data_IF_400925569452
#
_entry.id   IF_400925569452
#
_cell.length_a   1.000
_cell.length_b   1.000
_cell.length_c   1.000
_cell.angle_alpha   90.00
_cell.angle_beta   90.00
_cell.angle_gamma   90.00
#
_symmetry.space_group_name_H-M   'P 1'
#
loop_
_entity.id
_entity.type
_entity.pdbx_description
1 polymer ?
#
# COMPACT_ATOMS: atom_id res chain seq x y z
N UNK A 1 -10.81 19.72 -27.22
CA UNK A 1 -11.97 19.18 -27.03
C UNK A 1 -12.65 18.91 -25.49
N UNK A 2 -13.61 18.18 -24.80
CA UNK A 2 -13.96 18.29 -23.60
C UNK A 2 -14.62 16.59 -23.78
N UNK A 3 -14.30 15.87 -22.51
CA UNK A 3 -14.73 14.41 -22.37
C UNK A 3 -16.24 13.88 -22.77
N UNK A 4 -17.32 15.05 -22.64
CA UNK A 4 -18.68 14.75 -22.90
C UNK A 4 -18.56 14.95 -24.61
N UNK A 5 -17.83 15.42 -25.09
CA UNK A 5 -18.08 15.44 -27.06
C UNK A 5 -17.06 14.16 -27.04
N UNK A 6 -16.40 13.02 -26.48
CA UNK A 6 -16.12 11.63 -26.76
C UNK A 6 -16.91 11.09 -27.66
N UNK A 7 -16.78 10.15 -28.89
CA UNK A 7 -17.77 9.25 -29.08
C UNK A 7 -17.23 7.74 -28.92
N UNK A 8 -17.98 6.46 -28.71
CA UNK A 8 -17.49 5.42 -28.54
C UNK A 8 -16.68 4.73 -29.22
N UNK A 9 -15.96 5.21 -30.52
CA UNK A 9 -14.38 5.57 -30.82
C UNK A 9 -13.64 5.74 -30.41
N UNK A 10 -13.63 6.79 -29.77
CA UNK A 10 -12.92 7.54 -29.07
C UNK A 10 -12.60 6.75 -27.81
N UNK A 11 -13.73 6.09 -26.98
CA UNK A 11 -13.65 5.25 -25.88
C UNK A 11 -12.77 4.13 -26.30
N UNK A 12 -12.90 3.34 -26.93
CA UNK A 12 -12.52 2.17 -27.51
C UNK A 12 -10.72 2.80 -27.51
N UNK A 13 -10.96 3.73 -28.88
CA UNK A 13 -9.32 4.15 -28.84
C UNK A 13 -8.36 4.30 -27.64
N UNK A 14 -9.25 5.10 -26.35
CA UNK A 14 -8.46 5.57 -25.40
C UNK A 14 -8.31 4.07 -24.50
N UNK A 15 -9.08 3.04 -24.55
CA UNK A 15 -9.16 2.11 -23.70
C UNK A 15 -8.02 0.75 -24.35
N UNK A 16 -7.48 0.47 -25.14
CA UNK A 16 -6.97 0.18 -26.26
C UNK A 16 -5.20 0.70 -26.28
N UNK A 17 -5.42 2.05 -26.54
CA UNK A 17 -4.18 2.20 -26.59
C UNK A 17 -3.18 2.46 -25.25
N UNK A 18 -4.33 2.71 -23.98
CA UNK A 18 -3.49 2.28 -22.58
C UNK A 18 -2.91 0.53 -22.36
N UNK A 19 -3.57 -0.26 -23.29
CA UNK A 19 -3.43 -1.39 -22.81
C UNK A 19 -2.39 -1.95 -23.65
N UNK A 20 -2.13 -1.46 -25.16
CA UNK A 20 -0.93 -1.83 -25.88
C UNK A 20 0.18 -1.41 -25.11
N UNK A 21 0.30 -0.26 -24.66
CA UNK A 21 1.42 0.81 -24.53
C UNK A 21 1.68 -0.25 -22.96
N UNK A 22 0.25 -0.56 -21.99
CA UNK A 22 1.19 -2.00 -20.73
C UNK A 22 1.21 -2.83 -21.26
N UNK A 23 0.77 -3.65 -22.61
CA UNK A 23 1.35 -5.18 -23.11
C UNK A 23 2.92 -5.09 -23.86
N UNK A 24 3.29 -3.75 -24.33
CA UNK A 24 4.27 -3.17 -24.56
C UNK A 24 5.68 -3.20 -24.12
N UNK A 25 5.51 -3.37 -22.92
CA UNK A 25 6.46 -3.57 -22.26
C UNK A 25 8.07 -2.30 -21.67
N UNK A 26 6.87 -1.39 -22.16
CA UNK A 26 7.88 0.12 -22.28
C UNK A 26 8.01 0.55 -21.05
N UNK A 27 8.99 1.44 -20.51
CA UNK A 27 9.02 2.24 -19.50
C UNK A 27 8.07 3.14 -19.16
N UNK A 28 7.49 3.52 -18.03
CA UNK A 28 6.38 4.41 -18.19
C UNK A 28 5.36 3.99 -18.91
N UNK A 29 4.43 3.28 -19.40
CA UNK A 29 3.55 2.70 -20.22
C UNK A 29 2.37 4.31 -20.37
N UNK A 30 1.94 4.05 -18.89
CA UNK A 30 0.75 5.76 -18.94
C UNK A 30 1.14 6.37 -19.08
N UNK A 31 2.62 7.23 -19.13
CA UNK A 31 2.60 8.30 -19.39
C UNK A 31 3.07 8.46 -20.70
N UNK A 32 3.23 7.08 -21.53
CA UNK A 32 3.33 6.97 -22.96
C UNK A 32 2.10 7.68 -23.69
N UNK A 33 1.34 6.92 -23.49
CA UNK A 33 -0.16 6.08 -23.75
C UNK A 33 -0.10 8.23 -23.58
N UNK A 34 -0.41 8.52 -22.71
CA UNK A 34 -1.21 9.88 -22.10
C UNK A 34 -0.52 10.53 -23.05
N UNK A 35 0.47 10.92 -23.45
CA UNK A 35 1.36 11.78 -24.68
C UNK A 35 0.62 11.33 -26.04
N UNK A 36 0.80 9.96 -26.63
CA UNK A 36 0.25 9.59 -27.81
C UNK A 36 -0.90 10.17 -28.03
N UNK A 37 -1.63 9.90 -26.46
CA UNK A 37 -3.18 10.34 -27.04
C UNK A 37 -3.20 11.50 -27.30
N UNK A 38 -2.66 12.33 -26.16
CA UNK A 38 -2.87 14.08 -26.25
C UNK A 38 -2.46 14.88 -27.33
N UNK A 39 -1.35 14.02 -28.28
CA UNK A 39 -0.78 14.54 -29.85
C UNK A 39 -2.13 13.89 -30.30
N UNK A 40 -2.66 12.80 -30.42
CA UNK A 40 -3.92 12.48 -31.00
C UNK A 40 -5.17 13.39 -31.21
N UNK A 41 -5.57 13.78 -29.72
CA UNK A 41 -6.38 14.62 -29.72
C UNK A 41 -6.39 16.58 -29.57
N UNK A 42 -5.23 16.51 -29.79
CA UNK A 42 -5.00 18.27 -29.65
C UNK A 42 -4.75 18.77 -28.15
N UNK A 43 -4.66 17.95 -27.08
CA UNK A 43 -5.07 18.27 -25.57
C UNK A 43 -3.63 18.14 -24.83
N UNK A 44 -3.91 18.85 -23.43
CA UNK A 44 -3.20 18.03 -22.52
C UNK A 44 -3.04 16.57 -22.21
N UNK A 45 -1.88 16.32 -21.41
CA UNK A 45 -2.06 14.73 -21.42
C UNK A 45 -2.50 14.87 -19.81
N UNK A 46 -2.28 16.16 -19.19
CA UNK A 46 -4.00 16.03 -18.04
C UNK A 46 -5.02 16.09 -18.70
N UNK A 47 -5.78 16.24 -19.59
CA UNK A 47 -7.26 16.00 -20.48
C UNK A 47 -7.03 14.77 -20.14
N UNK A 48 -6.35 14.26 -21.12
CA UNK A 48 -5.74 12.47 -21.37
C UNK A 48 -6.45 11.93 -20.07
N UNK A 49 -5.48 12.24 -18.79
CA UNK A 49 -5.73 11.59 -17.69
C UNK A 49 -6.83 11.62 -16.95
N UNK A 50 -7.48 12.83 -17.08
CA UNK A 50 -8.79 13.11 -16.85
C UNK A 50 -9.83 12.30 -17.42
N UNK A 51 -9.72 12.06 -18.57
CA UNK A 51 -10.56 11.01 -19.51
C UNK A 51 -10.54 9.83 -19.13
N UNK A 52 -9.43 9.06 -18.97
CA UNK A 52 -8.68 8.05 -18.46
C UNK A 52 -9.59 7.84 -16.97
N UNK A 53 -9.30 8.10 -16.20
CA UNK A 53 -9.98 7.97 -15.26
C UNK A 53 -11.49 8.18 -14.91
N UNK A 54 -12.71 8.88 -15.90
CA UNK A 54 -13.83 8.85 -16.09
C UNK A 54 -14.15 7.18 -16.73
N UNK A 55 -13.13 7.22 -17.86
CA UNK A 55 -12.87 5.63 -18.91
C UNK A 55 -13.12 4.39 -17.72
N UNK A 56 -12.22 4.93 -16.42
CA UNK A 56 -11.97 3.61 -15.63
C UNK A 56 -10.53 3.16 -16.39
N UNK A 57 -10.14 3.48 -17.15
CA UNK A 57 -8.82 2.54 -18.11
C UNK A 57 -7.73 3.63 -17.02
N UNK A 58 -6.35 2.95 -16.89
CA UNK A 58 -5.23 2.83 -15.49
C UNK A 58 -5.69 2.76 -14.73
N UNK A 59 -7.19 2.33 -14.17
CA UNK A 59 -8.01 2.65 -12.97
C UNK A 59 -7.90 1.73 -11.77
N UNK A 60 -6.67 0.93 -11.80
CA UNK A 60 -6.42 0.52 -10.19
C UNK A 60 -6.57 1.54 -9.14
N UNK A 61 -6.86 2.31 -8.87
CA UNK A 61 -7.29 3.42 -7.88
C UNK A 61 -8.35 3.40 -7.64
N UNK A 62 -9.45 3.60 -8.44
CA UNK A 62 -10.89 4.01 -8.53
C UNK A 62 -12.06 3.37 -8.17
N UNK A 63 -11.66 2.16 -8.39
CA UNK A 63 -12.58 1.00 -7.80
C UNK A 63 -12.50 0.18 -6.19
N UNK A 64 -11.97 1.00 -5.36
CA UNK A 64 -12.36 0.54 -4.13
C UNK A 64 -13.25 1.47 -3.61
N UNK A 65 -14.53 1.62 -3.93
CA UNK A 65 -15.77 2.08 -3.64
C UNK A 65 -15.74 1.86 -1.82
N UNK A 66 -15.28 2.98 -0.83
CA UNK A 66 -14.59 2.94 0.71
C UNK A 66 -15.76 3.80 1.70
N UNK A 67 -16.36 2.73 1.98
CA UNK A 67 -16.74 2.86 3.33
C UNK A 67 -16.06 2.36 4.50
N UNK A 68 -15.11 1.89 3.79
CA UNK A 68 -13.85 0.70 4.73
C UNK A 68 -12.85 1.60 5.22
N UNK A 69 -12.38 2.19 6.22
CA UNK A 69 -10.53 3.33 5.75
C UNK A 69 -9.75 2.12 6.16
N UNK A 70 -8.72 2.08 4.68
CA UNK A 70 -8.11 1.02 4.75
C UNK A 70 -6.58 1.74 4.44
N UNK A 71 -5.48 1.95 5.37
CA UNK A 71 -4.33 3.03 5.53
C UNK A 71 -3.39 2.19 4.88
N UNK A 72 -2.21 2.72 4.50
CA UNK A 72 -1.09 2.51 4.01
C UNK A 72 -0.30 3.51 5.05
N UNK A 73 0.94 2.74 5.64
CA UNK A 73 1.25 3.22 6.58
C UNK A 73 3.14 2.96 6.67
N UNK A 74 3.50 3.97 7.30
CA UNK A 74 5.54 3.32 7.38
C UNK A 74 6.16 4.16 8.12
N UNK A 75 7.07 3.49 9.08
CA UNK A 75 8.07 4.72 10.35
C UNK A 75 9.19 4.51 9.88
N UNK A 76 9.99 5.75 10.27
CA UNK A 76 11.46 5.42 10.85
C UNK A 76 11.81 5.33 12.17
N UNK A 77 12.80 5.09 12.73
CA UNK A 77 12.75 4.74 13.87
C UNK A 77 14.38 5.51 14.38
N UNK A 78 14.32 5.85 15.46
CA UNK A 78 15.71 6.37 16.46
C UNK A 78 16.52 5.24 16.47
N UNK A 79 18.62 5.08 16.41
CA UNK A 79 18.89 4.54 17.08
C UNK A 79 18.99 4.47 18.19
N UNK A 80 19.95 3.46 19.10
CA UNK A 80 20.01 3.27 20.37
C UNK A 80 21.63 3.43 20.55
N UNK A 81 22.31 4.22 21.58
CA UNK A 81 23.73 4.02 21.67
C UNK A 81 24.10 3.18 22.34
N UNK A 82 25.33 2.35 22.14
CA UNK A 82 25.77 1.52 23.25
C UNK A 82 27.01 2.05 23.10
N UNK A 83 28.04 2.12 24.30
CA UNK A 83 29.39 2.36 24.65
C UNK A 83 29.79 0.50 24.56
N UNK A 84 31.21 0.17 23.33
CA UNK A 84 31.84 -1.32 23.28
C UNK A 84 33.20 -0.85 23.49
N UNK A 85 33.83 -1.88 23.74
CA UNK A 85 35.05 -2.08 23.65
C UNK A 85 35.87 -1.66 22.98
N UNK A 86 35.56 -2.50 21.86
CA UNK A 86 36.16 -2.81 20.83
C UNK A 86 35.66 -3.30 19.41
N UNK A 87 35.87 -3.08 17.76
CA UNK A 87 35.07 -3.86 16.92
C UNK A 87 35.05 -5.24 17.16
N UNK A 88 34.24 -6.10 16.22
CA UNK A 88 33.74 -7.72 16.26
C UNK A 88 32.43 -7.76 16.57
N UNK A 89 32.54 -8.87 17.01
CA UNK A 89 31.47 -9.86 17.19
C UNK A 89 31.20 -9.03 18.94
N UNK A 90 29.97 -8.93 18.93
CA UNK A 90 29.59 -7.98 20.32
C UNK A 90 28.38 -8.35 20.59
N UNK A 91 27.71 -9.14 22.39
CA UNK A 91 26.47 -8.72 22.66
C UNK A 91 26.08 -7.94 23.36
N UNK A 92 25.24 -7.22 22.84
CA UNK A 92 25.11 -5.62 23.74
C UNK A 92 24.22 -5.76 24.16
N UNK A 93 23.95 -6.20 25.98
CA UNK A 93 23.14 -6.02 26.76
C UNK A 93 21.99 -4.93 27.14
N UNK A 94 21.03 -4.52 27.59
CA UNK A 94 20.03 -3.94 27.52
C UNK A 94 20.61 -2.99 28.40
N UNK A 95 21.24 -2.77 29.53
CA UNK A 95 22.18 -2.34 30.83
C UNK A 95 23.38 -1.36 29.74
N UNK A 96 23.46 -1.63 28.51
CA UNK A 96 24.75 -0.66 28.08
C UNK A 96 23.71 0.07 27.26
N UNK A 97 22.91 0.44 27.34
CA UNK A 97 22.05 1.01 26.44
C UNK A 97 21.89 2.27 26.78
N UNK A 98 21.98 3.54 25.95
CA UNK A 98 21.98 5.14 26.28
C UNK A 98 20.99 5.61 26.36
N UNK A 99 20.00 4.87 26.76
CA UNK A 99 18.49 5.44 26.46
C UNK A 99 17.35 4.27 25.79
N UNK A 100 16.62 5.13 24.87
CA UNK A 100 15.82 4.19 24.31
C UNK A 100 15.56 4.69 22.74
N UNK A 101 15.30 3.75 21.85
CA UNK A 101 14.94 4.38 20.25
C UNK A 101 13.41 4.46 20.29
N UNK A 102 13.21 5.15 19.64
CA UNK A 102 11.54 6.08 19.46
C UNK A 102 11.62 6.31 18.10
N UNK A 103 10.20 6.84 17.82
CA UNK A 103 9.57 6.68 16.42
C UNK A 103 10.10 8.23 16.41
N UNK A 104 10.84 8.66 14.94
CA UNK A 104 11.23 9.85 14.11
C UNK A 104 10.34 10.06 13.64
N UNK A 105 9.81 9.32 12.49
CA UNK A 105 8.57 10.00 11.75
C UNK A 105 7.62 8.58 11.24
N UNK A 106 6.22 9.19 11.00
CA UNK A 106 5.44 7.98 10.73
C UNK A 106 4.54 9.23 9.65
N UNK A 107 4.50 8.19 8.22
CA UNK A 107 3.59 8.73 7.30
C UNK A 107 2.59 7.77 7.13
N UNK A 108 1.44 8.39 6.48
CA UNK A 108 0.42 7.38 6.35
C UNK A 108 -0.73 7.97 5.05
N UNK A 109 -1.29 7.36 4.61
CA UNK A 109 -2.66 7.57 3.73
C UNK A 109 -3.87 6.81 3.52
N UNK A 110 -4.68 6.80 3.27
CA UNK A 110 -6.07 6.34 3.46
C UNK A 110 -5.82 5.68 1.50
N UNK A 111 -5.81 4.52 1.14
CA UNK A 111 -5.95 3.83 0.34
C UNK A 111 -7.20 4.29 -0.95
N UNK A 112 -6.92 4.74 -2.12
CA UNK A 112 -7.64 5.51 -3.03
C UNK A 112 -7.27 7.07 -2.94
N UNK A 113 -7.01 7.66 -1.43
CA UNK A 113 -6.51 9.04 -1.89
C UNK A 113 -5.29 9.71 -2.08
N UNK A 114 -5.20 10.72 -2.77
CA UNK A 114 -3.95 11.54 -3.08
C UNK A 114 -3.47 12.13 -1.84
N UNK A 115 -3.92 12.36 -0.66
CA UNK A 115 -3.31 13.05 0.00
C UNK A 115 -2.24 11.99 1.26
N UNK A 116 -1.43 12.20 1.64
CA UNK A 116 -0.10 11.78 2.64
C UNK A 116 0.13 12.47 3.40
N UNK A 117 -0.01 12.11 4.70
CA UNK A 117 -0.24 12.53 5.68
C UNK A 117 1.45 12.34 6.83
N UNK A 118 1.65 13.30 6.82
CA UNK A 118 3.01 12.47 7.83
C UNK A 118 3.46 13.30 9.36
N UNK A 119 4.12 12.61 10.53
CA UNK A 119 4.44 13.57 11.46
C UNK A 119 5.37 13.26 11.97
N UNK A 120 6.62 14.13 12.55
CA UNK A 120 7.58 13.63 13.26
C UNK A 120 7.69 13.87 14.62
N UNK A 121 8.50 13.31 15.39
CA UNK A 121 9.20 13.76 16.74
C UNK A 121 9.04 14.77 17.34
N UNK A 122 9.05 15.37 18.44
CA UNK A 122 9.71 16.65 18.55
C UNK A 122 11.16 17.11 18.25
N UNK A 123 11.51 18.13 17.49
CA UNK A 123 12.69 18.16 17.20
C UNK A 123 13.94 18.74 18.33
N UNK A 124 13.33 19.06 19.35
CA UNK A 124 14.07 19.37 20.49
C UNK A 124 14.33 18.46 21.51
N UNK A 125 13.33 18.29 22.03
CA UNK A 125 13.33 17.18 23.30
C UNK A 125 13.55 15.64 22.31
N UNK A 126 13.12 15.82 21.72
CA UNK A 126 13.26 14.23 20.77
C UNK A 126 12.16 13.33 20.81
N UNK A 127 11.21 14.04 21.29
CA UNK A 127 10.21 13.04 21.91
C UNK A 127 9.01 12.57 21.48
N UNK A 128 8.50 11.38 21.12
CA UNK A 128 7.76 10.98 20.26
C UNK A 128 6.41 10.91 20.25
N UNK A 129 5.92 11.15 21.70
CA UNK A 129 5.01 10.66 22.48
C UNK A 129 3.61 11.39 21.68
N UNK A 130 3.56 13.18 21.41
CA UNK A 130 2.21 13.54 21.19
C UNK A 130 2.55 13.22 19.57
N UNK A 131 3.09 13.10 18.61
CA UNK A 131 3.06 12.44 17.57
C UNK A 131 2.25 11.08 17.74
N UNK A 132 2.53 9.79 18.67
CA UNK A 132 2.08 8.82 18.75
C UNK A 132 1.31 9.13 18.98
N UNK A 133 0.15 9.68 19.97
CA UNK A 133 -1.06 10.13 20.65
C UNK A 133 -2.16 10.13 19.26
N UNK A 134 -1.34 12.12 18.56
CA UNK A 134 -1.90 11.90 17.11
C UNK A 134 -2.22 10.56 16.16
N UNK A 135 -1.03 10.09 15.93
CA UNK A 135 -1.34 9.29 14.96
C UNK A 135 -2.26 7.81 15.33
N UNK A 136 -2.23 7.23 16.57
CA UNK A 136 -3.19 6.35 16.67
C UNK A 136 -4.77 6.39 16.59
N UNK A 137 -4.69 8.08 16.51
CA UNK A 137 -6.24 8.44 16.72
C UNK A 137 -6.79 8.18 14.99
N UNK A 138 -6.01 7.59 14.03
CA UNK A 138 -6.01 7.74 12.85
C UNK A 138 -5.88 6.50 12.60
N UNK A 139 -5.01 5.76 13.64
CA UNK A 139 -4.66 4.15 13.33
C UNK A 139 -5.98 3.35 13.63
N UNK A 140 -6.71 3.91 14.51
CA UNK A 140 -7.83 2.81 15.37
C UNK A 140 -9.05 3.02 14.51
N UNK A 141 -9.16 4.14 13.34
CA UNK A 141 -10.42 4.05 12.43
C UNK A 141 -9.77 3.42 11.72
N UNK A 142 -9.18 2.52 11.35
CA UNK A 142 -8.21 1.71 9.79
C UNK A 142 -9.19 0.56 10.07
N UNK A 143 -10.07 -0.63 9.30
CA UNK A 143 -9.89 -1.65 9.53
C UNK A 143 -9.17 -2.71 9.08
N UNK A 144 -7.91 -2.19 8.15
CA UNK A 144 -6.81 -2.99 7.83
C UNK A 144 -5.63 -1.73 7.62
N UNK A 145 -4.65 -2.58 7.46
CA UNK A 145 -3.44 -1.19 7.43
C UNK A 145 -2.80 -1.82 6.32
N UNK A 146 -2.02 -1.63 5.58
CA UNK A 146 -0.70 -2.30 4.45
C UNK A 146 0.35 -1.63 4.84
N UNK A 147 1.74 -2.37 4.78
CA UNK A 147 3.04 -1.53 4.74
C UNK A 147 3.95 -2.60 4.48
N UNK A 148 5.14 -2.71 4.30
CA UNK A 148 5.59 -3.62 3.78
C UNK A 148 6.94 -4.21 5.39
N UNK A 149 6.96 -5.34 5.55
CA UNK A 149 7.23 -6.02 6.57
C UNK A 149 6.81 -4.97 8.45
N UNK A 150 5.65 -4.71 8.28
CA UNK A 150 4.92 -3.85 8.94
C UNK A 150 4.68 -4.81 10.18
N UNK A 151 4.49 -6.45 10.08
CA UNK A 151 4.15 -7.65 10.90
C UNK A 151 5.52 -7.48 11.96
N UNK A 152 6.49 -7.14 11.33
CA UNK A 152 7.79 -7.87 12.28
C UNK A 152 8.60 -5.67 12.94
N UNK A 153 8.08 -4.79 12.16
CA UNK A 153 8.34 -3.75 12.94
C UNK A 153 7.58 -2.70 12.88
N UNK A 154 6.87 -2.06 12.32
CA UNK A 154 5.61 -0.90 12.38
C UNK A 154 4.57 -1.56 13.45
N UNK A 155 3.84 -2.09 13.33
CA UNK A 155 2.99 -2.69 13.86
C UNK A 155 3.43 -3.03 15.66
N UNK A 156 4.39 -3.57 15.74
CA UNK A 156 4.99 -3.78 16.61
C UNK A 156 5.84 -2.33 17.16
N UNK A 157 6.36 -1.63 17.04
CA UNK A 157 6.71 -0.35 17.17
C UNK A 157 5.24 0.56 17.60
N UNK A 158 4.77 0.53 17.25
CA UNK A 158 3.51 1.80 17.37
C UNK A 158 2.77 1.00 18.64
N UNK A 159 2.25 -0.24 18.50
CA UNK A 159 1.54 -0.85 19.82
C UNK A 159 2.37 -0.84 21.15
N UNK A 160 4.10 -1.09 21.17
CA UNK A 160 4.79 -0.51 22.07
C UNK A 160 4.91 1.32 22.27
N UNK A 161 4.99 1.86 21.76
CA UNK A 161 5.02 3.39 22.35
C UNK A 161 3.98 3.75 22.20
N UNK A 162 2.55 3.28 22.19
CA UNK A 162 1.54 3.57 22.36
C UNK A 162 0.86 3.23 23.87
N UNK A 163 1.94 1.64 23.94
CA UNK A 163 1.85 1.50 25.63
C UNK A 163 2.23 1.60 26.08
N UNK A 164 3.58 2.57 25.83
CA UNK A 164 4.42 2.59 27.26
C UNK A 164 3.93 4.10 27.36
N UNK A 165 3.11 5.07 26.43
CA UNK A 165 2.57 5.91 26.87
C UNK A 165 1.09 6.41 27.65
N UNK A 166 0.42 4.88 27.57
CA UNK A 166 -1.07 4.26 27.66
C UNK A 166 -2.10 5.26 27.23
N UNK A 167 -1.34 5.18 25.98
CA UNK A 167 -2.53 5.64 24.87
C UNK A 167 -3.32 3.86 24.30
N UNK A 168 -4.55 4.54 24.04
CA UNK A 168 -5.62 3.72 23.62
C UNK A 168 -5.35 3.01 22.29
N UNK A 169 -4.81 1.82 21.69
CA UNK A 169 -4.06 1.81 20.27
C UNK A 169 -4.86 0.42 20.22
N UNK A 170 -5.70 -0.13 18.66
CA UNK A 170 -6.22 -1.23 18.46
C UNK A 170 -4.94 -2.25 17.48
N UNK A 171 -5.16 -3.04 18.91
CA UNK A 171 -3.71 -4.19 18.07
C UNK A 171 -4.36 -5.49 17.46
N UNK A 172 -5.58 -5.23 17.31
CA UNK A 172 -6.37 -6.48 16.43
C UNK A 172 -6.53 -5.78 15.11
N UNK A 173 -6.44 -4.68 14.77
CA UNK A 173 -6.39 -4.01 13.46
C UNK A 173 -6.06 -5.24 11.91
N UNK A 174 -6.53 -5.51 10.98
CA UNK A 174 -5.92 -6.67 10.20
C UNK A 174 -5.07 -6.26 9.49
N UNK A 175 -3.84 -7.03 9.17
CA UNK A 175 -2.42 -6.21 8.90
C UNK A 175 -2.57 -7.19 7.73
N UNK A 176 -2.40 -6.39 6.37
CA UNK A 176 -1.51 -6.80 5.11
C UNK A 176 -0.14 -6.39 4.35
N UNK A 177 0.77 -7.29 5.22
CA UNK A 177 1.91 -6.99 5.19
C UNK A 177 2.82 -8.18 3.92
N UNK A 178 3.12 -7.01 2.81
CA UNK A 178 3.88 -7.44 1.19
C UNK A 178 4.21 -8.22 1.57
N UNK A 179 5.34 -7.64 2.37
CA UNK A 179 6.93 -8.94 2.45
C UNK A 179 6.39 -10.13 3.03
N UNK A 180 5.80 -10.59 3.72
CA UNK A 180 4.68 -12.00 4.12
C UNK A 180 4.68 -12.33 2.89
N UNK A 181 3.45 -11.64 2.36
CA UNK A 181 2.90 -12.25 0.84
C UNK A 181 3.55 -12.53 -0.17
N UNK A 182 4.97 -11.33 -0.47
CA UNK A 182 5.63 -11.89 -1.63
C UNK A 182 6.41 -13.43 -1.19
N UNK A 183 6.98 -13.24 -0.14
CA UNK A 183 7.88 -14.40 0.52
C UNK A 183 7.43 -15.78 0.09
N UNK A 184 5.64 -15.57 0.85
CA UNK A 184 5.19 -16.96 0.29
C UNK A 184 4.62 -16.89 -1.20
N UNK A 185 4.03 -16.55 -2.40
CA UNK A 185 4.14 -16.42 -3.25
C UNK A 185 4.88 -16.43 -4.46
N UNK A 186 5.98 -15.80 -4.10
CA UNK A 186 7.37 -15.77 -5.46
C UNK A 186 8.78 -16.24 -4.54
N UNK A 187 9.43 -16.45 -5.64
CA UNK A 187 10.97 -16.65 -5.23
C UNK A 187 11.84 -15.54 -6.31
N UNK A 188 12.11 -14.30 -5.51
CA UNK A 188 12.96 -13.69 -6.05
C UNK A 188 14.22 -13.35 -5.25
N UNK A 189 15.61 -12.91 -6.01
CA UNK A 189 16.73 -12.86 -5.15
C UNK A 189 16.46 -11.81 -4.41
N UNK A 190 15.65 -10.64 -3.77
CA UNK A 190 15.59 -10.20 -3.06
C UNK A 190 14.24 -9.81 -2.77
N UNK A 191 13.73 -9.06 -1.07
CA UNK A 191 11.93 -8.49 -1.24
C UNK A 191 11.90 -7.27 -0.43
N UNK A 192 13.80 -6.35 -0.46
CA UNK A 192 13.28 -5.22 -0.13
C UNK A 192 12.40 -4.52 -1.14
N UNK A 193 12.05 -3.04 -0.62
CA UNK A 193 11.09 -2.14 -1.29
C UNK A 193 11.50 -1.88 -2.54
N UNK A 194 12.39 -0.96 -2.99
CA UNK A 194 13.44 -0.76 -4.00
C UNK A 194 13.84 -2.11 -5.29
N UNK A 195 14.03 -3.29 -4.84
CA UNK A 195 14.08 -5.00 -5.59
C UNK A 195 12.89 -4.79 -5.99
N UNK A 196 11.99 -4.88 -5.29
CA UNK A 196 10.71 -5.43 -5.13
C UNK A 196 9.71 -4.31 -6.58
N UNK A 197 10.03 -3.06 -5.90
CA UNK A 197 9.29 -2.17 -6.85
C UNK A 197 9.94 -2.33 -8.50
N UNK A 198 11.64 -2.31 -8.57
CA UNK A 198 12.91 -2.83 -10.15
C UNK A 198 11.79 -3.75 -10.38
N UNK A 199 11.89 -4.50 -9.53
CA UNK A 199 11.66 -6.25 -10.53
C UNK A 199 10.23 -6.36 -10.74
N UNK A 200 9.22 -6.27 -10.50
CA UNK A 200 7.82 -5.71 -10.78
C UNK A 200 7.28 -4.33 -11.55
N UNK A 201 8.24 -3.80 -11.95
CA UNK A 201 8.34 -2.40 -12.80
C UNK A 201 7.30 -1.19 -11.88
N UNK A 202 7.54 -1.16 -10.90
CA UNK A 202 6.95 -0.27 -10.19
C UNK A 202 7.72 0.72 -9.69
N UNK A 203 7.23 2.41 -10.29
CA UNK A 203 8.20 3.65 -10.10
C UNK A 203 8.12 3.46 -8.29
N UNK A 204 9.72 3.41 -8.02
CA UNK A 204 10.10 3.75 -6.68
C UNK A 204 10.15 5.30 -6.30
N UNK A 205 9.59 6.15 -5.89
CA UNK A 205 9.44 7.38 -5.79
C UNK A 205 10.66 8.16 -5.02
N UNK A 206 11.54 7.25 -4.11
CA UNK A 206 13.16 8.01 -3.47
C UNK A 206 13.66 6.73 -2.77
N UNK A 207 14.61 6.40 -2.74
CA UNK A 207 15.90 5.73 -2.15
C UNK A 207 16.16 6.53 -0.94
N UNK A 208 16.21 6.13 0.46
CA UNK A 208 16.50 6.51 1.71
C UNK A 208 18.09 7.29 1.68
N UNK A 209 18.14 8.62 2.87
CA UNK A 209 18.94 9.15 2.82
C UNK A 209 20.16 7.97 3.81
N UNK A 210 21.13 8.14 3.28
CA UNK A 210 22.26 7.45 3.84
C UNK A 210 22.01 7.57 5.29
N UNK A 211 22.97 6.75 6.48
CA UNK A 211 23.33 6.38 7.55
C UNK A 211 23.68 7.89 8.37
N UNK A 212 24.07 8.73 7.64
CA UNK A 212 24.14 10.22 7.42
C UNK A 212 22.69 11.23 8.10
N UNK A 213 21.66 10.56 7.53
CA UNK A 213 20.84 11.58 7.45
C UNK A 213 20.24 11.02 9.25
N UNK A 214 20.39 10.01 9.69
CA UNK A 214 19.93 9.89 11.03
C UNK A 214 20.77 10.37 11.56
N UNK A 215 22.35 10.07 11.80
CA UNK A 215 23.29 10.77 12.41
C UNK A 215 23.03 12.70 12.25
N UNK A 216 22.29 13.09 11.66
CA UNK A 216 21.85 14.75 11.73
C UNK A 216 20.73 14.74 12.53
N UNK A 217 19.95 13.98 12.23
CA UNK A 217 18.90 14.10 12.62
C UNK A 217 18.85 14.12 14.70
N UNK A 218 19.69 12.71 14.74
CA UNK A 218 20.12 12.56 16.17
C UNK A 218 21.40 13.48 17.19
N UNK A 219 21.97 13.61 16.03
CA UNK A 219 23.67 14.19 16.47
C UNK A 219 23.68 15.90 16.12
N UNK A 220 23.37 16.15 15.28
CA UNK A 220 23.91 17.75 14.14
C UNK A 220 22.73 18.78 14.95
N UNK A 221 23.69 19.83 14.53
CA UNK A 221 22.90 21.49 15.00
C UNK A 221 21.60 21.41 14.32
N UNK A 222 21.12 22.54 14.99
CA UNK A 222 19.78 22.81 14.90
C UNK A 222 18.93 23.04 13.06
N UNK A 223 19.89 23.56 12.16
CA UNK A 223 19.57 23.71 11.23
C UNK A 223 20.17 22.56 10.39
N UNK A 224 20.99 21.55 10.55
CA UNK A 224 20.86 19.98 9.85
C UNK A 224 20.23 19.17 10.30
N UNK A 225 19.44 19.27 11.65
CA UNK A 225 18.31 18.32 11.62
C UNK A 225 17.39 18.25 11.40
N UNK A 226 16.77 20.16 10.86
CA UNK A 226 15.88 20.64 10.20
C UNK A 226 15.58 20.13 8.95
N UNK A 227 17.10 20.23 8.37
CA UNK A 227 17.25 19.98 6.84
C UNK A 227 17.09 18.40 6.54
N UNK A 228 17.57 17.69 7.65
CA UNK A 228 17.71 15.67 7.45
C UNK A 228 16.02 15.67 8.04
N UNK A 229 15.46 15.98 8.91
CA UNK A 229 14.29 15.71 9.28
C UNK A 229 13.03 15.96 7.75
N UNK A 230 13.68 17.02 7.44
CA UNK A 230 12.58 17.18 5.87
C UNK A 230 12.58 16.20 4.96
N UNK A 231 13.79 16.04 4.74
CA UNK A 231 14.67 14.72 3.82
C UNK A 231 13.94 13.45 4.55
N UNK A 232 14.14 13.07 5.71
CA UNK A 232 12.98 12.07 6.15
C UNK A 232 11.75 11.61 5.88
N UNK A 233 10.86 12.86 6.01
CA UNK A 233 9.83 12.87 5.98
C UNK A 233 9.58 12.62 4.31
N UNK A 234 10.18 13.38 3.10
CA UNK A 234 10.01 13.29 2.21
C UNK A 234 10.44 12.03 1.44
N UNK A 235 11.51 11.22 2.02
CA UNK A 235 11.33 9.48 2.04
C UNK A 235 10.59 8.96 2.34
N UNK A 236 9.97 9.26 3.79
CA UNK A 236 8.64 8.15 4.58
C UNK A 236 7.80 8.38 3.56
N UNK A 237 7.32 9.45 3.15
CA UNK A 237 6.22 9.78 1.71
C UNK A 237 6.41 9.05 0.53
N UNK A 238 7.36 9.17 0.17
CA UNK A 238 7.68 7.93 -0.59
C UNK A 238 7.77 6.90 -0.88
N UNK A 239 8.10 6.13 0.65
CA UNK A 239 7.94 4.61 0.65
C UNK A 239 6.15 4.95 0.67
N UNK A 240 5.16 5.18 1.20
CA UNK A 240 3.80 4.80 1.28
C UNK A 240 3.38 5.11 0.03
N UNK A 241 3.95 5.87 -1.38
CA UNK A 241 3.66 5.97 -2.32
C UNK A 241 4.01 4.67 -3.22
N UNK A 242 5.15 4.19 -2.65
CA UNK A 242 5.95 3.06 -3.05
C UNK A 242 4.49 2.19 -2.80
N UNK A 243 4.72 1.58 -1.46
CA UNK A 243 3.69 0.84 -0.93
C UNK A 243 3.06 0.89 -1.55
N UNK A 244 1.80 1.75 -2.01
CA UNK A 244 0.18 1.50 -2.28
C UNK A 244 0.77 0.65 -3.53
N UNK A 245 1.58 1.61 -4.50
CA UNK A 245 1.91 1.10 -6.00
C UNK A 245 2.29 -0.10 -6.23
N UNK A 246 3.04 -1.15 -5.12
CA UNK A 246 3.21 -2.42 -4.96
C UNK A 246 2.03 -3.38 -4.61
N UNK A 247 1.26 -2.87 -3.48
CA UNK A 247 0.19 -3.41 -3.19
C UNK A 247 -0.85 -3.54 -4.09
N UNK A 248 -1.22 -2.07 -4.98
CA UNK A 248 -2.07 -2.31 -5.94
C UNK A 248 -1.67 -3.27 -7.01
N UNK A 249 -0.06 -3.28 -7.78
CA UNK A 249 0.24 -4.23 -7.98
C UNK A 249 0.49 -5.47 -8.55
N UNK A 250 0.43 -6.46 -6.70
CA UNK A 250 0.74 -7.62 -6.47
C UNK A 250 -0.35 -7.93 -6.32
N UNK A 251 -1.82 -7.46 -5.49
CA UNK A 251 -2.30 -7.94 -4.62
C UNK A 251 -3.43 -9.03 -5.57
N UNK A 252 -3.51 -9.27 -6.59
CA UNK A 252 -4.07 -10.33 -7.69
C UNK A 252 -3.06 -11.42 -7.08
N UNK A 253 -2.29 -11.95 -6.88
CA UNK A 253 -1.43 -12.84 -6.76
C UNK A 253 -1.28 -13.37 -5.16
N UNK A 254 -1.81 -12.76 -4.87
CA UNK A 254 -1.99 -12.37 -2.96
C UNK A 254 -3.20 -12.76 -2.17
N UNK A 255 -2.44 -13.87 -1.36
CA UNK A 255 -4.54 -14.31 -0.55
C UNK A 255 -4.73 -12.80 0.22
N UNK A 256 -6.30 -12.79 0.45
CA UNK A 256 -6.78 -11.86 1.16
C UNK A 256 -6.70 -12.25 2.66
N UNK A 257 -6.64 -10.85 3.24
CA UNK A 257 -6.52 -10.83 5.03
C UNK A 257 -7.60 -10.92 4.96
N UNK A 258 -8.86 -9.88 4.31
CA UNK A 258 -10.12 -9.55 4.93
C UNK A 258 -11.00 -9.88 3.95
N UNK A 259 -12.12 -9.84 4.10
CA UNK A 259 -13.24 -9.41 2.99
C UNK A 259 -13.84 -8.03 3.28
N UNK A 260 -13.39 -6.99 2.39
CA UNK A 260 -13.83 -5.43 2.18
C UNK A 260 -14.95 -5.48 1.99
N UNK A 261 -15.48 -6.19 0.73
CA UNK A 261 -16.62 -6.44 0.17
C UNK A 261 -18.17 -6.09 1.15
N UNK A 262 -17.76 -7.72 2.07
CA UNK A 262 -18.60 -8.02 2.99
C UNK A 262 -18.68 -6.69 4.79
N UNK A 263 -16.87 -6.39 4.82
CA UNK A 263 -17.17 -5.46 5.52
C UNK A 263 -17.96 -4.24 5.13
N UNK A 264 -17.93 -4.09 4.38
CA UNK A 264 -18.87 -2.95 3.33
C UNK A 264 -20.34 -3.45 3.18
N UNK A 265 -21.03 -4.46 3.93
CA UNK A 265 -22.12 -4.89 3.75
C UNK A 265 -22.74 -5.08 2.58
N UNK A 266 -21.81 -5.75 1.70
CA UNK A 266 -22.10 -6.53 0.53
C UNK A 266 -21.98 -8.09 0.63
N UNK A 267 -22.13 -8.47 -0.24
CA UNK A 267 -22.09 -10.54 -0.78
C UNK A 267 -20.91 -11.16 -0.33
N UNK A 268 -21.19 -12.10 0.59
CA UNK A 268 -19.91 -12.81 0.34
C UNK A 268 -19.03 -13.48 -0.91
N UNK A 269 -20.07 -13.73 -1.57
CA UNK A 269 -19.19 -14.13 -3.20
C UNK A 269 -19.11 -13.23 -3.73
N UNK A 270 -18.95 -11.55 -3.33
CA UNK A 270 -18.34 -10.36 -4.22
C UNK A 270 -16.67 -10.02 -3.89
N UNK A 271 -16.44 -9.79 -4.91
CA UNK A 271 -14.13 -9.27 -5.04
C UNK A 271 -14.36 -8.99 -3.09
N UNK A 272 -13.25 -9.50 -2.55
CA UNK A 272 -12.99 -9.18 -1.38
C UNK A 272 -12.23 -8.05 -1.07
N UNK A 273 -11.51 -7.54 -2.30
CA UNK A 273 -10.67 -6.15 -2.56
C UNK A 273 -11.88 -5.28 -2.23
N UNK A 274 -12.66 -5.10 -3.52
CA UNK A 274 -13.55 -3.85 -3.87
C UNK A 274 -14.75 -3.87 -3.64
N UNK A 275 -15.36 -5.60 -3.00
CA UNK A 275 -16.88 -5.43 -3.18
C UNK A 275 -17.40 -5.59 -4.40
N UNK A 276 -16.61 -5.44 -5.78
CA UNK A 276 -17.38 -5.54 -6.79
C UNK A 276 -17.92 -6.92 -6.72
N UNK A 277 -19.25 -6.88 -7.73
CA UNK A 277 -20.45 -7.59 -7.98
C UNK A 277 -19.96 -8.24 -9.46
N UNK A 278 -18.97 -7.61 -10.06
CA UNK A 278 -18.93 -8.04 -11.72
C UNK A 278 -17.65 -8.76 -11.83
N UNK A 279 -18.19 -10.16 -10.92
CA UNK A 279 -17.19 -11.12 -10.83
C UNK A 279 -17.66 -12.63 -11.99
N UNK A 280 -17.08 -13.77 -11.78
CA UNK A 280 -17.13 -14.81 -13.11
C UNK A 280 -16.46 -16.13 -12.00
N UNK A 281 -16.69 -17.40 -12.06
CA UNK A 281 -16.33 -18.09 -11.86
C UNK A 281 -15.28 -18.26 -12.52
N UNK A 282 -14.01 -19.11 -12.01
CA UNK A 282 -12.48 -18.79 -12.48
C UNK A 282 -12.56 -20.70 -12.64
N UNK A 283 -12.74 -21.52 -11.82
CA UNK A 283 -12.60 -22.68 -11.21
C UNK A 283 -13.33 -23.29 -10.73
N UNK A 284 -13.45 -24.49 -10.59
CA UNK A 284 -14.09 -25.60 -9.10
C UNK A 284 -12.99 -26.17 -8.69
N UNK A 285 -12.54 -26.58 -7.74
CA UNK A 285 -11.66 -27.26 -6.77
C UNK A 285 -12.54 -28.16 -6.42
N UNK A 286 -11.82 -29.17 -5.50
CA UNK A 286 -11.83 -29.94 -4.57
C UNK A 286 -11.33 -30.44 -3.37
N UNK A 287 -11.48 -30.51 -2.63
CA UNK A 287 -10.34 -30.86 -1.17
C UNK A 287 -10.42 -32.42 -0.96
N UNK A 288 -9.08 -32.54 -0.75
CA UNK A 288 -9.26 -34.23 -0.07
C UNK A 288 -10.41 -34.73 0.74
N UNK A 289 -11.05 -33.98 0.90
CA UNK A 289 -11.86 -34.16 1.92
C UNK A 289 -13.82 -34.12 1.36
N UNK A 290 -13.46 -33.86 0.25
CA UNK A 290 -14.25 -33.52 -0.79
C UNK A 290 -15.39 -32.54 -0.86
N UNK A 291 -14.73 -31.37 0.02
CA UNK A 291 -14.96 -29.78 0.19
C UNK A 291 -14.98 -29.33 -1.46
N UNK A 292 -15.94 -28.79 -1.69
CA UNK A 292 -16.21 -27.95 -3.21
C UNK A 292 -15.97 -26.57 -2.66
N UNK A 293 -14.75 -26.05 -3.49
CA UNK A 293 -14.12 -25.02 -3.66
C UNK A 293 -13.89 -24.12 -5.13
N UNK A 294 -14.58 -22.94 -4.43
CA UNK A 294 -15.35 -22.20 -6.29
C UNK A 294 -14.42 -20.81 -6.38
N UNK A 295 -13.34 -21.03 -6.90
CA UNK A 295 -12.13 -20.09 -7.51
C UNK A 295 -13.26 -18.92 -8.32
N UNK A 296 -13.09 -18.11 -7.70
CA UNK A 296 -14.16 -16.67 -8.70
C UNK A 296 -12.90 -15.89 -8.94
N UNK A 297 -13.16 -14.82 -10.04
CA UNK A 297 -12.84 -13.86 -10.56
C UNK A 297 -12.85 -12.91 -10.57
N UNK A 298 -12.58 -11.16 -10.43
CA UNK A 298 -12.85 -10.28 -11.23
C UNK A 298 -12.77 -10.17 -12.17
N UNK A 299 -13.83 -9.41 -13.21
CA UNK A 299 -13.27 -9.05 -14.39
C UNK A 299 -12.80 -7.92 -14.64
N UNK A 300 -12.17 -7.10 -13.73
CA UNK A 300 -11.84 -5.57 -13.94
C UNK A 300 -10.49 -5.59 -13.67
N UNK A 301 -10.18 -5.89 -12.07
CA UNK A 301 -9.13 -6.27 -11.56
C UNK A 301 -8.34 -7.60 -11.94
N UNK A 302 -8.87 -8.88 -12.05
CA UNK A 302 -8.42 -9.97 -12.49
C UNK A 302 -7.73 -10.45 -10.96
N UNK A 303 -8.44 -10.34 -10.12
CA UNK A 303 -7.86 -10.55 -8.83
C UNK A 303 -8.95 -11.80 -8.61
N UNK A 304 -8.45 -13.01 -8.36
CA UNK A 304 -8.94 -14.56 -7.74
C UNK A 304 -9.01 -14.28 -6.00
N UNK A 305 -9.93 -15.40 -6.36
CA UNK A 305 -10.68 -15.60 -4.69
C UNK A 305 -11.19 -16.53 -4.62
N UNK A 306 -11.34 -17.31 -3.38
CA UNK A 306 -12.30 -18.66 -3.05
C UNK A 306 -12.74 -18.15 -2.54
N UNK A 307 -14.29 -18.84 -2.49
CA UNK A 307 -15.50 -18.90 -1.59
C UNK A 307 -15.79 -20.45 -1.46
N UNK A 308 -16.67 -20.47 -0.42
CA UNK A 308 -17.68 -22.32 -0.29
C UNK A 308 -18.39 -22.05 -1.35
N UNK A 309 -18.72 -23.34 -2.00
CA UNK A 309 -20.03 -23.44 -2.85
C UNK A 309 -21.37 -22.81 -2.30
N UNK A 310 -21.43 -22.84 -1.12
CA UNK A 310 -22.85 -22.23 -0.51
C UNK A 310 -22.96 -20.63 -0.86
N UNK A 311 -21.81 -20.27 -0.55
CA UNK A 311 -21.93 -18.56 -0.93
C UNK A 311 -22.08 -18.31 -3.19
N UNK A 312 -20.81 -19.39 -3.57
CA UNK A 312 -21.68 -19.56 -5.09
C UNK A 312 -23.27 -19.81 -5.34
N UNK A 313 -23.85 -20.76 -4.79
CA UNK A 313 -25.27 -20.61 -5.40
C UNK A 313 -26.33 -19.85 -4.63
N UNK A 314 -25.46 -18.77 -3.57
CA UNK A 314 -25.95 -17.49 -4.05
C UNK A 314 -25.42 -16.41 -4.92
N UNK A 315 -24.66 -16.28 -5.37
CA UNK A 315 -23.94 -15.69 -6.33
C UNK A 315 -25.32 -16.28 -8.17
N UNK A 316 -25.32 -17.62 -7.70
CA UNK A 316 -26.41 -18.35 -8.89
C UNK A 316 -27.76 -17.60 -8.55
N UNK A 317 -28.20 -17.31 -7.64
CA UNK A 317 -29.33 -16.80 -7.61
C UNK A 317 -29.29 -15.50 -7.63
N UNK A 318 -28.05 -14.96 -7.33
CA UNK A 318 -27.82 -13.32 -7.95
C UNK A 318 -28.34 -12.77 -9.41
N UNK A 319 -27.18 -14.05 -9.89
CA UNK A 319 -27.08 -13.41 -11.16
C UNK A 319 -28.59 -14.10 -12.43
N UNK A 320 -29.36 -15.35 -11.91
CA UNK A 320 -30.29 -15.36 -12.18
C UNK A 320 -31.80 -14.43 -12.29
N UNK A 321 -31.45 -13.12 -11.35
CA UNK A 321 -32.37 -12.33 -11.14
C UNK A 321 -32.38 -11.57 -11.88
N UNK A 322 -31.21 -11.24 -12.73
CA UNK A 322 -30.74 -9.86 -13.43
C UNK A 322 -31.34 -10.22 -15.11
#
# INVERSE_FOLDING_TARGET
>A
MKFKQLTGEDYKLIKNTYKDFQNKGVKQPAKKAQKYLALHYGVTTRTIRKWANNLQVNVMKKNIVNPTKIMVYDIETSRVEAKVFWTGKQYVNHKQLRGEPKVISISWKWLGEDEVYSLHWDMKTKCDKKMIEEFVKEYNKASMVIGQNNNNFDNKWINARAAKYNLDVNTGIKSFDIYVQAKRKFRIPSYSMAYMCKYFDVEQKLSSGGITTWDKIEEGEDWEREEAMAQMIEYNVGDIISTEALYVRLRKYFDHVTNLGVANGGEAWADPDTGSVNVRLYKTSYTPAGTVIRTMINNETGVKYKISNKKYMSYIDFISKQ
#
